data_IF_532330061336
#
_entry.id   IF_532330061336
#
_cell.length_a   1.000
_cell.length_b   1.000
_cell.length_c   1.000
_cell.angle_alpha   90.00
_cell.angle_beta   90.00
_cell.angle_gamma   90.00
#
_symmetry.space_group_name_H-M   'P 1'
#
loop_
_entity.id
_entity.type
_entity.pdbx_description
1 polymer ?
#
# COMPACT_ATOMS: atom_id res chain seq x y z
N UNK A 1 -27.54 19.38 -13.37
CA UNK A 1 -27.01 18.56 -12.88
C UNK A 1 -25.21 18.37 -13.39
N UNK A 2 -24.28 19.38 -13.02
CA UNK A 2 -22.75 18.95 -13.34
C UNK A 2 -22.63 17.73 -13.99
N UNK A 3 -22.28 17.17 -14.77
CA UNK A 3 -21.44 15.90 -15.02
C UNK A 3 -20.06 15.90 -14.06
N UNK A 4 -20.01 15.34 -13.15
CA UNK A 4 -18.54 14.81 -12.60
C UNK A 4 -18.30 13.73 -12.86
N UNK A 5 -17.81 14.03 -14.29
CA UNK A 5 -16.81 12.83 -15.06
C UNK A 5 -15.77 12.50 -14.02
N UNK A 6 -15.22 11.57 -13.70
CA UNK A 6 -14.32 11.25 -12.67
C UNK A 6 -13.26 9.71 -13.78
N UNK A 7 -12.03 9.89 -14.05
CA UNK A 7 -10.96 9.11 -14.29
C UNK A 7 -10.56 8.14 -13.38
N UNK A 8 -10.01 7.06 -13.18
CA UNK A 8 -9.31 6.33 -12.26
C UNK A 8 -8.21 5.28 -12.99
N UNK A 9 -7.23 5.58 -12.82
CA UNK A 9 -5.62 4.62 -13.45
C UNK A 9 -5.22 3.65 -12.48
N UNK A 10 -4.69 2.64 -12.84
CA UNK A 10 -4.11 1.84 -12.26
C UNK A 10 -3.39 1.18 -12.44
N UNK A 11 -2.13 0.58 -11.67
CA UNK A 11 -1.32 -0.51 -12.09
C UNK A 11 -0.58 -1.15 -11.55
N UNK A 12 -0.02 -2.87 -11.70
CA UNK A 12 -0.23 -4.02 -10.92
C UNK A 12 1.93 -3.54 -11.30
N UNK A 13 2.86 -2.70 -11.18
CA UNK A 13 4.00 -2.73 -11.54
C UNK A 13 4.15 -3.22 -13.03
N UNK A 14 5.28 -2.83 -12.98
CA UNK A 14 5.88 -3.37 -14.47
C UNK A 14 7.32 -4.01 -14.31
N UNK A 15 7.51 -5.06 -15.00
CA UNK A 15 8.47 -6.23 -14.99
C UNK A 15 7.40 -7.41 -15.80
N UNK A 16 8.50 -9.17 -15.37
CA UNK A 16 7.79 -9.75 -16.27
C UNK A 16 7.00 -10.68 -15.85
N UNK A 17 5.78 -10.17 -16.56
CA UNK A 17 4.43 -11.01 -16.51
C UNK A 17 4.07 -12.19 -17.21
N UNK A 18 3.92 -13.10 -16.46
CA UNK A 18 3.97 -14.58 -17.21
C UNK A 18 2.47 -14.19 -18.07
N UNK A 19 2.84 -14.91 -19.10
CA UNK A 19 0.69 -14.91 -20.27
C UNK A 19 -0.10 -15.66 -19.00
N UNK A 20 -0.06 -16.63 -18.41
CA UNK A 20 -0.51 -17.58 -16.91
C UNK A 20 -0.97 -16.25 -16.42
N UNK A 21 -0.75 -15.62 -16.01
CA UNK A 21 -0.75 -14.29 -14.76
C UNK A 21 -1.62 -13.46 -15.53
N UNK A 22 -1.28 -13.03 -16.81
CA UNK A 22 -2.00 -12.20 -17.32
C UNK A 22 -3.42 -11.70 -16.91
N UNK A 23 -4.49 -13.04 -17.61
CA UNK A 23 -5.48 -12.77 -17.34
C UNK A 23 -6.34 -12.32 -15.50
N UNK A 24 -5.26 -12.44 -14.61
CA UNK A 24 -5.31 -12.62 -13.04
C UNK A 24 -5.03 -10.54 -12.64
N UNK A 25 -3.83 -10.34 -13.41
CA UNK A 25 -3.76 -9.15 -13.26
C UNK A 25 -4.64 -8.18 -13.85
N UNK A 26 -5.08 -8.60 -15.57
CA UNK A 26 -6.06 -7.39 -15.74
C UNK A 26 -7.46 -7.86 -14.95
N UNK A 27 -8.48 -8.79 -14.14
CA UNK A 27 -9.21 -8.85 -13.24
C UNK A 27 -8.89 -8.20 -12.45
N UNK A 28 -7.60 -7.81 -11.48
CA UNK A 28 -7.14 -7.35 -10.26
C UNK A 28 -7.45 -5.93 -10.71
N UNK A 29 -6.70 -5.34 -12.02
CA UNK A 29 -7.08 -3.78 -12.14
C UNK A 29 -7.92 -3.66 -12.52
N UNK A 30 -8.86 -4.31 -13.07
CA UNK A 30 -10.56 -3.90 -12.90
C UNK A 30 -11.27 -3.93 -11.98
N UNK A 31 -11.11 -4.67 -10.81
CA UNK A 31 -11.61 -4.30 -10.09
C UNK A 31 -11.37 -3.26 -8.83
N UNK A 32 -10.10 -2.83 -8.52
CA UNK A 32 -9.01 -1.72 -8.33
C UNK A 32 -9.62 -0.29 -8.89
N UNK A 33 -9.82 -0.20 -10.02
CA UNK A 33 -10.82 0.55 -11.37
C UNK A 33 -12.01 0.69 -10.50
N UNK A 34 -12.88 -0.70 -10.11
CA UNK A 34 -14.11 -0.55 -10.21
C UNK A 34 -14.40 -0.07 -8.20
N UNK A 35 -13.41 -0.36 -7.91
CA UNK A 35 -13.24 0.48 -6.33
C UNK A 35 -13.52 1.66 -6.42
N UNK A 36 -12.34 1.97 -7.01
CA UNK A 36 -12.25 3.92 -7.23
C UNK A 36 -13.09 4.49 -8.33
N UNK A 37 -13.72 3.70 -9.07
CA UNK A 37 -14.80 4.72 -9.57
C UNK A 37 -16.01 4.81 -9.46
N UNK A 38 -16.64 3.49 -8.20
CA UNK A 38 -17.41 3.70 -7.84
C UNK A 38 -17.33 5.03 -5.96
N UNK A 39 -16.32 4.64 -5.86
CA UNK A 39 -15.84 5.93 -4.55
C UNK A 39 -16.02 7.19 -5.46
N UNK A 40 -15.69 7.59 -6.42
CA UNK A 40 -15.96 9.15 -6.97
C UNK A 40 -17.76 9.15 -7.32
N UNK A 41 -18.30 8.13 -7.97
CA UNK A 41 -19.62 8.16 -8.09
C UNK A 41 -20.62 8.32 -6.77
N UNK A 42 -19.87 8.08 -5.99
CA UNK A 42 -20.42 8.12 -4.20
C UNK A 42 -20.08 9.21 -3.68
N UNK A 43 -19.34 10.49 -4.11
CA UNK A 43 -18.75 11.44 -3.97
C UNK A 43 -17.79 11.88 -3.15
N UNK A 44 -16.94 10.36 -3.53
CA UNK A 44 -15.70 10.69 -2.73
C UNK A 44 -14.94 11.58 -2.76
N UNK A 45 -14.18 12.20 -2.72
CA UNK A 45 -12.24 12.76 -3.17
C UNK A 45 -11.43 11.98 -3.86
N UNK A 46 -10.87 12.62 -5.26
CA UNK A 46 -9.83 11.96 -6.01
C UNK A 46 -8.81 11.39 -5.14
N UNK A 47 -8.39 11.49 -3.99
CA UNK A 47 -7.43 11.26 -2.99
C UNK A 47 -8.33 9.96 -2.25
N UNK A 48 -9.45 9.39 -2.06
CA UNK A 48 -10.05 8.80 -1.36
C UNK A 48 -10.37 7.90 -2.43
N UNK A 49 -10.71 7.72 -3.46
CA UNK A 49 -10.86 7.01 -4.87
C UNK A 49 -9.40 6.03 -5.33
N UNK A 50 -8.56 6.55 -5.12
CA UNK A 50 -6.96 6.58 -5.33
C UNK A 50 -6.92 5.19 -4.12
N UNK A 51 -7.04 5.85 -3.00
CA UNK A 51 -6.73 4.79 -2.03
C UNK A 51 -7.97 3.67 -1.69
N UNK A 52 -8.76 3.69 -1.92
CA UNK A 52 -10.22 2.77 -2.19
C UNK A 52 -9.42 1.78 -3.62
N UNK A 53 -8.85 2.09 -4.76
CA UNK A 53 -8.16 1.22 -5.53
C UNK A 53 -7.16 0.73 -4.79
N UNK A 54 -6.67 1.51 -4.59
CA UNK A 54 -5.00 0.57 -3.69
C UNK A 54 -5.16 -0.26 -2.88
N UNK A 55 -5.92 -0.29 -2.13
CA UNK A 55 -6.28 -1.34 -0.71
C UNK A 55 -6.69 -2.19 -1.70
N UNK A 56 -7.52 -2.71 -2.72
CA UNK A 56 -8.04 -4.15 -3.19
C UNK A 56 -6.30 -4.36 -4.21
N UNK A 57 -5.54 -3.71 -4.52
CA UNK A 57 -4.19 -4.19 -4.91
C UNK A 57 -2.94 -4.07 -3.66
N UNK A 58 -2.88 -3.81 -2.44
CA UNK A 58 -2.50 -4.46 -1.34
C UNK A 58 -2.86 -5.40 -0.72
N UNK A 59 -4.44 -5.57 -0.42
CA UNK A 59 -5.35 -6.96 -0.32
C UNK A 59 -4.93 -8.20 -1.30
N UNK A 60 -4.22 -7.92 -2.70
CA UNK A 60 -3.93 -9.42 -3.46
C UNK A 60 -2.38 -9.50 -2.84
N UNK A 61 -1.98 -10.84 -3.00
CA UNK A 61 -1.17 -11.90 -3.12
C UNK A 61 -0.43 -11.83 -4.62
N UNK A 62 -1.05 -11.32 -5.26
CA UNK A 62 -0.40 -11.02 -6.69
C UNK A 62 0.40 -9.92 -7.04
N UNK A 63 0.34 -8.71 -6.24
CA UNK A 63 0.99 -7.47 -6.58
C UNK A 63 2.31 -7.98 -5.74
N UNK A 64 3.15 -6.92 -5.32
CA UNK A 64 4.41 -6.74 -4.42
C UNK A 64 3.99 -5.45 -3.91
N UNK A 65 2.79 -5.25 -2.68
CA UNK A 65 2.36 -4.15 -1.62
C UNK A 65 1.61 -5.00 -0.79
N UNK A 66 1.48 -4.41 0.39
CA UNK A 66 0.55 -5.05 1.45
C UNK A 66 0.75 -6.56 1.46
N UNK A 67 -0.18 -7.30 1.69
CA UNK A 67 -0.22 -9.05 1.67
C UNK A 67 0.71 -9.52 1.12
N UNK A 68 0.80 -8.83 0.15
CA UNK A 68 1.21 -9.51 -1.39
C UNK A 68 2.97 -9.56 -1.51
N UNK A 69 3.64 -8.38 -0.49
CA UNK A 69 4.98 -8.21 -0.62
C UNK A 69 5.87 -8.79 -0.45
N UNK A 70 7.21 -8.70 -1.25
CA UNK A 70 8.37 -9.54 -0.40
C UNK A 70 8.82 -9.36 0.56
N UNK A 71 10.03 -10.36 0.72
CA UNK A 71 10.04 -10.82 2.26
C UNK A 71 12.08 -9.84 2.33
N UNK A 72 12.10 -9.29 3.27
CA UNK A 72 13.31 -8.52 3.72
C UNK A 72 14.29 -9.84 3.77
N UNK A 73 15.31 -9.83 3.93
CA UNK A 73 16.64 -10.54 4.47
C UNK A 73 16.22 -11.41 5.42
N UNK A 74 15.49 -10.85 6.60
CA UNK A 74 15.35 -11.65 7.91
C UNK A 74 14.09 -12.20 7.62
N UNK A 75 13.46 -11.81 6.35
CA UNK A 75 12.00 -12.86 6.13
C UNK A 75 10.51 -12.28 6.29
N UNK A 76 10.95 -11.27 6.38
CA UNK A 76 9.85 -10.06 7.11
C UNK A 76 9.21 -9.08 5.99
N UNK A 77 7.64 -8.48 6.27
CA UNK A 77 7.71 -7.60 5.55
C UNK A 77 7.52 -6.36 6.09
N UNK A 78 8.52 -5.42 5.02
CA UNK A 78 8.33 -4.27 5.60
C UNK A 78 7.74 -3.47 4.06
N UNK A 79 6.93 -2.65 4.42
CA UNK A 79 6.53 -1.38 3.17
C UNK A 79 6.26 -0.36 3.35
N UNK A 80 6.39 0.26 1.83
CA UNK A 80 6.54 1.51 2.05
C UNK A 80 5.42 1.96 0.89
N UNK A 81 4.50 3.04 1.13
CA UNK A 81 3.41 3.69 0.51
C UNK A 81 3.34 5.27 0.61
N UNK A 82 2.81 5.93 -0.34
CA UNK A 82 2.67 7.18 0.05
C UNK A 82 1.63 8.32 -0.93
N UNK A 83 0.56 9.00 -0.59
CA UNK A 83 -0.09 9.79 -1.39
C UNK A 83 -0.47 11.36 -1.24
N UNK A 84 -0.89 11.70 -2.03
CA UNK A 84 -0.60 13.23 -2.81
C UNK A 84 -2.34 13.82 -2.84
N UNK A 85 -2.44 14.75 -2.31
CA UNK A 85 -4.01 15.61 -2.05
C UNK A 85 -3.65 16.56 -3.18
N UNK A 86 -3.67 16.92 -4.53
CA UNK A 86 -3.48 17.91 -5.53
C UNK A 86 -4.29 19.27 -5.15
N UNK A 87 -5.69 19.15 -4.44
CA UNK A 87 -6.39 19.84 -3.98
C UNK A 87 -5.53 20.99 -3.21
N UNK A 88 -4.95 20.33 -2.28
CA UNK A 88 -4.49 21.26 -1.27
C UNK A 88 -3.24 21.07 -0.99
N UNK A 89 -2.35 20.13 -2.18
CA UNK A 89 -0.91 19.96 -2.35
C UNK A 89 -0.08 19.50 -1.24
N UNK A 90 -0.58 18.40 -0.16
CA UNK A 90 -0.39 17.89 0.87
C UNK A 90 0.17 16.57 0.42
N UNK A 91 1.43 16.01 1.16
CA UNK A 91 2.04 15.06 0.67
C UNK A 91 2.32 14.19 2.43
N UNK A 92 1.87 12.85 2.31
CA UNK A 92 2.06 11.88 3.20
C UNK A 92 2.93 10.91 2.54
N UNK A 93 3.92 10.20 3.53
CA UNK A 93 4.26 8.78 2.92
C UNK A 93 4.48 7.91 4.59
N UNK A 94 4.79 6.82 4.27
CA UNK A 94 5.19 6.10 4.98
C UNK A 94 5.93 4.69 4.34
N UNK A 95 7.00 4.35 5.68
CA UNK A 95 8.10 3.61 4.97
C UNK A 95 8.97 2.53 6.16
N UNK A 96 9.27 1.34 5.26
CA UNK A 96 9.96 0.37 6.00
C UNK A 96 8.78 -0.22 7.35
N UNK A 97 7.43 0.26 6.94
CA UNK A 97 6.58 -0.21 7.66
C UNK A 97 6.04 -1.63 8.13
N UNK A 98 5.73 -2.40 9.03
CA UNK A 98 5.78 -3.79 9.20
C UNK A 98 4.26 -3.55 9.66
N UNK A 99 3.73 -5.21 9.98
CA UNK A 99 2.35 -5.11 10.63
C UNK A 99 1.11 -3.88 10.28
N UNK A 100 1.18 -3.23 9.89
CA UNK A 100 0.31 -2.69 8.97
C UNK A 100 -1.06 -2.97 7.68
N UNK A 101 -1.94 -3.56 7.86
CA UNK A 101 -2.53 -4.30 6.84
C UNK A 101 -2.27 -3.83 5.29
N UNK A 102 -2.87 -2.17 5.05
CA UNK A 102 -2.81 -1.19 4.60
C UNK A 102 -2.08 -0.18 4.41
N UNK A 103 -1.00 -0.44 4.17
CA UNK A 103 0.20 0.90 3.82
C UNK A 103 -0.18 2.53 3.68
N UNK A 104 -1.43 2.23 2.08
CA UNK A 104 -1.70 3.38 1.78
C UNK A 104 -2.63 3.76 2.60
N UNK A 105 -3.49 3.53 3.42
CA UNK A 105 -4.27 4.04 4.32
C UNK A 105 -3.71 4.91 5.55
N UNK A 106 -2.44 4.09 5.91
CA UNK A 106 -1.65 4.54 6.83
C UNK A 106 -1.28 5.99 6.47
N UNK A 107 -0.70 6.16 5.06
CA UNK A 107 0.05 7.36 4.42
C UNK A 107 -1.45 8.09 4.31
N UNK A 108 -2.69 7.77 4.07
CA UNK A 108 -3.98 8.93 4.35
C UNK A 108 -4.48 9.66 5.24
N UNK A 109 -3.94 8.29 6.13
CA UNK A 109 -4.88 8.92 7.31
C UNK A 109 -3.44 10.39 7.38
N UNK A 110 -2.14 9.93 7.29
CA UNK A 110 -1.02 10.96 8.08
C UNK A 110 -0.91 12.16 7.23
N UNK A 111 -1.50 12.26 5.83
CA UNK A 111 -2.03 13.09 4.58
C UNK A 111 -3.02 14.38 5.41
N UNK A 112 -4.27 13.17 6.17
CA UNK A 112 -5.73 14.37 6.49
C UNK A 112 -5.26 14.72 8.29
N UNK A 113 -4.04 14.17 9.15
CA UNK A 113 -3.80 14.86 9.79
C UNK A 113 -3.10 15.89 10.23
N UNK A 114 -2.67 16.38 8.88
CA UNK A 114 -1.68 17.87 8.46
C UNK A 114 -2.32 18.69 8.60
N UNK A 115 -3.80 18.68 8.60
CA UNK A 115 -4.96 19.98 8.67
C UNK A 115 -5.39 20.30 10.15
N UNK A 116 -4.83 19.06 11.06
CA UNK A 116 -5.83 19.17 12.82
C UNK A 116 -4.20 20.02 13.24
N UNK A 117 -5.09 21.15 13.98
CA UNK A 117 -4.33 21.70 14.38
C UNK A 117 -4.11 20.92 15.86
N UNK A 118 -2.67 20.66 16.42
CA UNK A 118 -1.76 20.38 17.07
C UNK A 118 -1.04 21.93 18.09
N UNK A 119 -1.48 20.80 19.52
CA UNK A 119 -1.00 21.86 20.67
C UNK A 119 0.32 22.57 20.50
N UNK A 120 0.54 23.52 20.54
CA UNK A 120 1.97 24.73 20.72
C UNK A 120 2.10 25.03 19.23
N UNK A 121 1.55 25.14 18.04
CA UNK A 121 2.05 25.79 17.23
C UNK A 121 2.80 24.63 16.30
N UNK A 122 2.99 23.13 16.81
CA UNK A 122 3.81 22.30 15.93
C UNK A 122 3.64 22.03 15.02
N UNK A 123 4.49 21.39 14.00
CA UNK A 123 3.66 21.07 12.31
C UNK A 123 3.71 19.85 12.67
N UNK A 124 2.34 19.02 12.26
CA UNK A 124 2.28 17.71 12.07
C UNK A 124 3.32 17.22 11.09
N UNK A 125 3.92 15.66 11.05
CA UNK A 125 4.75 15.16 10.05
C UNK A 125 4.40 14.35 8.88
N UNK A 126 4.65 15.03 7.49
CA UNK A 126 4.92 14.49 6.23
C UNK A 126 4.95 13.05 6.22
N UNK A 127 6.36 12.35 6.59
CA UNK A 127 6.76 10.95 6.74
C UNK A 127 6.48 10.02 7.97
N UNK A 128 6.42 8.95 8.08
CA UNK A 128 7.02 8.15 9.86
C UNK A 128 7.37 7.24 8.91
N UNK A 129 8.02 6.46 9.79
CA UNK A 129 8.99 5.00 9.11
C UNK A 129 9.34 4.10 10.17
N UNK A 130 9.01 2.94 9.98
CA UNK A 130 9.33 1.72 11.06
C UNK A 130 8.48 1.86 12.22
N UNK A 131 9.18 1.34 13.17
CA UNK A 131 8.08 1.14 14.81
C UNK A 131 7.21 2.52 14.96
N UNK A 132 7.92 3.79 14.79
CA UNK A 132 6.59 4.92 14.61
C UNK A 132 5.80 4.92 13.89
N UNK A 133 6.11 4.24 12.93
CA UNK A 133 4.56 4.40 11.58
C UNK A 133 3.21 3.16 12.46
N UNK A 134 4.46 2.18 12.66
CA UNK A 134 3.47 1.41 13.37
C UNK A 134 2.66 0.98 14.71
N UNK A 135 3.55 2.00 15.52
CA UNK A 135 2.56 2.50 17.03
C UNK A 135 1.70 3.52 16.24
N UNK A 136 1.99 4.52 15.69
CA UNK A 136 1.32 5.81 15.20
C UNK A 136 -0.04 4.94 14.15
N UNK A 137 -0.01 4.07 13.97
CA UNK A 137 -1.44 3.29 12.62
C UNK A 137 -2.08 2.90 14.41
N UNK A 138 -1.56 2.20 15.20
CA UNK A 138 -2.18 1.92 16.72
C UNK A 138 -3.39 2.82 16.95
N UNK A 139 -2.61 4.01 17.34
CA UNK A 139 -3.49 5.26 18.29
C UNK A 139 -3.93 5.68 17.31
N UNK A 140 -4.12 5.71 15.65
CA UNK A 140 -4.76 6.31 14.82
C UNK A 140 -5.98 5.28 14.60
N UNK A 141 -5.95 3.96 15.03
CA UNK A 141 -7.11 2.88 15.01
C UNK A 141 -6.99 2.46 13.50
N UNK A 142 -5.59 2.65 13.23
CA UNK A 142 -5.83 1.15 11.82
C UNK A 142 -5.11 0.47 12.08
N UNK A 143 -6.24 -0.43 11.10
CA UNK A 143 -5.99 -2.08 11.74
C UNK A 143 -4.25 -2.42 11.38
N UNK A 144 -4.03 -2.98 12.42
CA UNK A 144 -2.58 -3.77 12.05
C UNK A 144 -2.60 -4.82 12.53
N UNK A 145 -2.23 -5.80 12.08
CA UNK A 145 -1.99 -7.09 12.26
C UNK A 145 -0.94 -7.92 13.03
N UNK A 146 -0.65 -9.30 13.25
CA UNK A 146 0.69 -9.95 13.90
C UNK A 146 1.13 -10.03 11.90
N UNK A 147 2.73 -9.62 12.21
CA UNK A 147 3.71 -9.70 10.74
C UNK A 147 3.61 -10.73 10.25
N UNK A 148 3.62 -12.29 10.48
CA UNK A 148 3.32 -13.68 9.79
C UNK A 148 2.05 -13.58 9.24
N UNK A 149 1.21 -12.46 9.39
CA UNK A 149 -0.29 -12.33 7.95
C UNK A 149 -0.37 -11.66 7.49
N UNK A 150 0.40 -10.71 7.24
CA UNK A 150 0.63 -10.14 6.01
C UNK A 150 1.81 -10.66 5.14
N UNK A 151 2.25 -12.31 5.50
CA UNK A 151 3.46 -12.92 4.68
C UNK A 151 2.04 -13.77 3.68
N UNK A 152 1.95 -13.53 2.66
CA UNK A 152 1.69 -14.97 1.71
C UNK A 152 2.60 -15.65 1.33
N UNK A 153 1.55 -16.82 1.09
CA UNK A 153 1.90 -18.34 0.77
C UNK A 153 2.86 -18.14 -0.05
N UNK A 154 2.44 -17.53 -1.39
CA UNK A 154 3.96 -17.05 -2.48
C UNK A 154 5.06 -16.47 -2.26
N UNK A 155 4.80 -15.43 -1.54
CA UNK A 155 5.88 -14.82 -0.79
C UNK A 155 7.08 -15.44 -0.51
N UNK A 156 6.33 -16.23 0.78
CA UNK A 156 7.30 -17.38 1.89
C UNK A 156 7.98 -18.09 0.85
N UNK A 157 7.43 -18.58 -0.12
CA UNK A 157 7.68 -19.86 -1.49
C UNK A 157 8.98 -19.48 -2.30
N UNK A 158 9.11 -17.80 -2.88
CA UNK A 158 10.19 -17.42 -3.13
C UNK A 158 11.16 -16.85 -2.11
N UNK A 159 11.05 -16.12 -1.34
CA UNK A 159 12.54 -16.11 -0.53
C UNK A 159 12.73 -16.99 0.21
N UNK A 160 12.01 -18.48 0.33
CA UNK A 160 12.81 -19.23 0.74
C UNK A 160 13.82 -20.25 -0.55
N UNK A 161 13.10 -19.92 -1.85
CA UNK A 161 14.11 -20.04 -2.66
C UNK A 161 15.08 -19.65 -3.40
N UNK A 162 15.13 -18.06 -2.96
CA UNK A 162 16.61 -17.63 -3.06
C UNK A 162 17.05 -17.23 -1.94
N UNK A 163 16.61 -17.88 -0.87
CA UNK A 163 17.64 -17.70 0.87
C UNK A 163 18.40 -18.83 0.58
N UNK A 164 17.98 -20.11 -0.09
CA UNK A 164 18.86 -21.15 -0.72
C UNK A 164 20.01 -21.12 -1.38
N UNK A 165 19.68 -20.27 -2.29
CA UNK A 165 20.35 -20.01 -3.31
C UNK A 165 21.19 -19.47 -2.88
N UNK A 166 21.31 -18.00 -2.10
CA UNK A 166 21.91 -17.16 -1.07
C UNK A 166 23.01 -17.87 -0.73
N UNK A 167 22.77 -19.43 0.59
CA UNK A 167 23.45 -20.08 1.12
C UNK A 167 24.05 -20.60 0.52
N UNK A 168 23.39 -21.18 -1.14
CA UNK A 168 25.06 -21.88 -1.74
C UNK A 168 26.25 -21.02 -1.71
N UNK A 169 27.51 -21.59 -1.88
CA UNK A 169 28.50 -20.95 -2.37
C UNK A 169 28.57 -20.19 -3.83
N UNK A 170 29.05 -19.49 -4.37
CA UNK A 170 29.05 -18.82 -5.71
C UNK A 170 29.88 -19.90 -6.24
N UNK A 171 29.82 -20.04 -7.53
CA UNK A 171 30.07 -20.90 -8.12
C UNK A 171 31.06 -19.67 -9.25
N UNK A 172 32.53 -19.90 -8.68
CA UNK A 172 33.35 -18.35 -9.19
C UNK A 172 33.82 -19.15 -10.85
#
# INVERSE_FOLDING_TARGET
MERNDGLIAVHVGAGQHSESLKKKYQKLCRTACEAGSDALKSGKSSLEAAVEATIILEDSPLTNAGFGSNLTMTGQVECDASVMDGSQLLFAAVGAVSGVKNPVVLAKRLCEQQLVKISHGRVPPSILVGPGAHSWAQEMGITTIPEEDLVSSKAKKIYNHYKRKLDQPEIQ
#
